data_IF_520718564752
#
_entry.id   IF_520718564752
#
_cell.length_a   1.000
_cell.length_b   1.000
_cell.length_c   1.000
_cell.angle_alpha   90.00
_cell.angle_beta   90.00
_cell.angle_gamma   90.00
#
_symmetry.space_group_name_H-M   'P 1'
#
loop_
_entity.id
_entity.type
_entity.pdbx_description
1 polymer ?
#
# COMPACT_ATOMS: atom_id res chain seq x y z
N UNK A 1 15.17 18.63 9.71
CA UNK A 1 14.59 18.55 8.60
C UNK A 1 14.53 17.10 7.89
N UNK A 2 13.82 16.75 7.67
CA UNK A 2 13.73 15.30 7.28
C UNK A 2 12.44 15.36 6.01
N UNK A 3 12.73 16.29 5.10
CA UNK A 3 12.11 15.72 3.92
C UNK A 3 12.13 15.09 2.78
N UNK A 4 13.11 14.06 2.94
CA UNK A 4 13.44 13.84 1.38
C UNK A 4 13.53 12.02 2.12
N UNK A 5 12.50 11.39 1.99
CA UNK A 5 11.78 10.27 2.52
C UNK A 5 11.27 9.36 1.15
N UNK A 6 10.10 10.56 0.47
CA UNK A 6 9.04 10.24 -0.32
C UNK A 6 9.57 10.90 -1.67
N UNK A 7 9.87 9.94 -2.63
CA UNK A 7 9.98 10.34 -3.65
C UNK A 7 8.73 10.29 -4.77
N UNK A 8 9.19 11.33 -5.75
CA UNK A 8 7.53 11.52 -6.58
C UNK A 8 7.92 10.37 -7.68
N UNK A 9 6.67 9.61 -8.19
CA UNK A 9 6.73 8.38 -8.94
C UNK A 9 5.91 8.66 -9.65
N UNK A 10 5.73 7.48 -11.02
CA UNK A 10 4.56 7.36 -11.76
C UNK A 10 3.75 5.81 -10.91
N UNK A 11 2.95 5.75 -10.97
CA UNK A 11 2.11 4.56 -11.05
C UNK A 11 2.37 3.45 -11.31
N UNK A 12 2.82 2.33 -10.53
CA UNK A 12 2.79 1.19 -10.81
C UNK A 12 1.81 0.28 -11.55
N UNK A 13 1.88 -0.65 -12.01
CA UNK A 13 0.62 -1.52 -12.65
C UNK A 13 0.39 -2.22 -11.23
N UNK A 14 -1.02 -1.45 -11.37
CA UNK A 14 -2.05 -2.57 -10.40
C UNK A 14 -3.13 -3.74 -10.75
N UNK A 15 -3.66 -4.34 -10.20
CA UNK A 15 -4.54 -5.23 -10.61
C UNK A 15 -5.87 -4.38 -11.25
N UNK A 16 -6.70 -5.05 -12.08
CA UNK A 16 -7.81 -4.08 -12.64
C UNK A 16 -8.71 -4.38 -11.07
N UNK A 17 -8.93 -4.32 -10.69
CA UNK A 17 -9.73 -4.55 -9.50
C UNK A 17 -9.59 -3.18 -8.21
N UNK A 18 -7.87 -3.00 -8.09
CA UNK A 18 -7.53 -1.86 -7.42
C UNK A 18 -7.38 -0.42 -8.49
N UNK A 19 -7.30 -0.78 -9.92
CA UNK A 19 -7.05 0.64 -10.86
C UNK A 19 -8.02 1.78 -10.06
N UNK A 20 -9.41 1.31 -9.51
CA UNK A 20 -10.36 2.37 -9.68
C UNK A 20 -10.58 3.10 -8.16
N UNK A 21 -9.71 2.56 -7.49
CA UNK A 21 -9.33 3.03 -5.63
C UNK A 21 -8.31 4.04 -5.91
N UNK A 22 -7.00 3.42 -7.05
CA UNK A 22 -6.55 4.13 -7.16
C UNK A 22 -6.08 5.15 -7.85
N UNK A 23 -7.14 5.42 -8.78
CA UNK A 23 -7.17 6.17 -9.89
C UNK A 23 -7.38 7.27 -9.09
N UNK A 24 -6.74 8.50 -9.88
CA UNK A 24 -6.58 10.40 -9.30
C UNK A 24 -6.07 10.60 -8.54
N UNK A 25 -4.76 9.49 -7.57
CA UNK A 25 -3.60 9.92 -7.15
C UNK A 25 -2.36 9.96 -7.80
N UNK A 26 -1.66 11.25 -7.36
CA UNK A 26 -0.32 11.24 -7.28
C UNK A 26 0.53 10.25 -6.37
N UNK A 27 1.63 9.78 -6.97
CA UNK A 27 1.97 8.77 -6.50
C UNK A 27 3.86 8.85 -5.50
N UNK A 28 3.93 8.72 -4.19
CA UNK A 28 5.51 8.97 -4.25
C UNK A 28 5.77 8.15 -3.85
N UNK A 29 7.27 7.38 -4.26
CA UNK A 29 7.34 5.94 -3.57
C UNK A 29 8.51 6.61 -2.07
N UNK A 30 8.02 5.39 -0.66
CA UNK A 30 8.78 5.48 0.55
C UNK A 30 9.83 5.13 0.11
N UNK A 31 11.34 5.53 0.68
CA UNK A 31 12.55 5.28 0.40
C UNK A 31 12.72 3.64 2.11
N UNK A 32 12.21 4.47 3.23
CA UNK A 32 12.79 3.95 4.40
C UNK A 32 11.88 3.13 4.40
N UNK A 33 11.34 1.86 3.74
CA UNK A 33 10.45 0.64 4.29
C UNK A 33 11.74 -0.71 4.56
N UNK A 34 11.91 -0.77 5.60
CA UNK A 34 12.77 -1.77 5.72
C UNK A 34 12.28 -3.37 5.67
N UNK A 35 11.22 -3.91 5.31
CA UNK A 35 10.29 -4.78 5.06
C UNK A 35 10.42 -5.60 4.00
N UNK A 36 11.85 -5.13 2.91
CA UNK A 36 11.93 -5.62 1.69
C UNK A 36 10.83 -4.57 0.15
N UNK A 37 9.25 -5.43 0.97
CA UNK A 37 8.24 -4.61 0.11
C UNK A 37 8.31 -3.21 -0.37
N UNK A 38 7.60 -2.45 -1.72
CA UNK A 38 7.63 -1.60 -2.27
C UNK A 38 6.60 -0.95 -1.19
N UNK A 39 6.34 0.69 -1.00
CA UNK A 39 5.31 0.90 -0.29
C UNK A 39 5.37 2.32 -1.00
N UNK A 40 3.64 2.83 -1.21
CA UNK A 40 4.15 4.40 -1.93
C UNK A 40 2.70 4.84 -1.43
N UNK A 41 3.22 5.79 -1.24
CA UNK A 41 1.68 7.10 -1.04
C UNK A 41 1.22 7.59 -1.74
N UNK A 42 -0.03 7.22 -1.48
CA UNK A 42 -1.15 7.89 -3.45
C UNK A 42 -1.84 9.26 -2.11
N UNK A 43 -1.34 9.92 -3.18
CA UNK A 43 -1.81 11.51 -1.84
C UNK A 43 -2.87 12.40 -3.40
N UNK A 44 -3.16 13.64 -2.94
CA UNK A 44 -3.27 14.82 -3.88
C UNK A 44 -4.81 14.79 -4.25
N UNK A 45 -5.75 13.67 -3.61
CA UNK A 45 -6.78 13.29 -4.88
C UNK A 45 -8.00 14.17 -4.22
N UNK A 46 -8.90 15.05 -4.97
CA UNK A 46 -9.57 16.08 -3.86
C UNK A 46 -10.36 15.32 -3.51
N UNK A 47 -10.99 16.00 -1.84
CA UNK A 47 -11.92 15.17 -1.35
C UNK A 47 -11.79 13.75 -0.77
N UNK A 48 -10.49 13.00 -1.08
CA UNK A 48 -10.12 11.80 -0.95
C UNK A 48 -8.86 12.37 0.68
N UNK A 49 -8.79 10.79 1.53
CA UNK A 49 -7.83 10.97 2.03
C UNK A 49 -6.47 10.21 1.47
N UNK A 50 -5.21 10.63 1.98
CA UNK A 50 -4.24 10.19 1.51
C UNK A 50 -4.16 8.23 1.94
N UNK A 51 -3.75 7.26 1.26
CA UNK A 51 -3.76 6.25 1.19
C UNK A 51 -1.99 5.17 1.16
N UNK A 52 -2.20 4.49 1.21
CA UNK A 52 -0.86 3.58 0.99
C UNK A 52 -1.08 2.52 0.63
N UNK A 53 -0.75 2.17 -0.66
CA UNK A 53 0.01 1.10 -1.08
C UNK A 53 1.20 0.14 -0.98
N UNK A 54 1.24 -0.86 -0.41
CA UNK A 54 2.33 -1.79 -0.29
C UNK A 54 1.96 -2.56 -1.35
N UNK A 55 3.34 -2.95 -1.50
CA UNK A 55 3.34 -4.29 -2.50
C UNK A 55 4.56 -4.76 -2.65
N UNK A 56 4.40 -6.71 -2.82
CA UNK A 56 5.70 -7.10 -2.59
C UNK A 56 5.61 -8.43 -3.66
N UNK A 57 6.60 -8.78 -4.43
CA UNK A 57 6.18 -10.32 -4.87
C UNK A 57 7.32 -11.01 -4.58
N UNK A 58 7.38 -12.61 -4.74
CA UNK A 58 7.44 -13.81 -4.52
C UNK A 58 7.82 -14.14 -2.65
N UNK A 59 8.37 -14.37 -1.96
CA UNK A 59 8.53 -14.14 -0.77
C UNK A 59 7.59 -12.99 0.23
N UNK A 60 7.83 -11.88 -0.64
CA UNK A 60 7.27 -10.78 -0.29
C UNK A 60 5.93 -10.70 -0.18
N UNK A 61 5.60 -11.01 -1.07
CA UNK A 61 3.73 -10.96 -1.26
C UNK A 61 3.34 -12.17 0.14
N UNK A 62 3.54 -12.87 0.31
CA UNK A 62 3.35 -14.07 1.61
C UNK A 62 3.35 -13.13 2.43
N UNK A 63 4.76 -11.98 2.83
CA UNK A 63 4.76 -11.04 4.56
C UNK A 63 3.70 -9.98 3.87
N UNK A 64 3.36 -9.36 3.07
CA UNK A 64 2.22 -8.74 3.01
C UNK A 64 1.04 -8.84 3.26
N UNK A 65 0.76 -10.57 2.53
CA UNK A 65 -0.64 -11.02 2.91
C UNK A 65 -0.66 -10.97 4.40
N UNK A 66 0.17 -11.68 5.03
CA UNK A 66 0.63 -12.22 6.88
C UNK A 66 0.24 -10.41 7.22
N UNK A 67 0.85 -9.70 6.72
CA UNK A 67 0.29 -8.44 7.35
C UNK A 67 -1.03 -7.72 7.17
N UNK A 68 -1.44 -8.03 6.02
CA UNK A 68 -2.94 -8.08 5.80
C UNK A 68 -3.82 -8.75 6.83
N UNK A 69 -3.43 -9.98 7.41
CA UNK A 69 -4.06 -11.08 8.31
C UNK A 69 -4.24 -10.59 9.32
N UNK A 70 -3.29 -9.60 9.45
CA UNK A 70 -2.26 -9.31 11.00
C UNK A 70 -3.17 -7.47 11.15
N UNK A 71 -3.52 -6.72 10.67
CA UNK A 71 -4.01 -6.05 9.99
C UNK A 71 -5.62 -6.05 10.64
N UNK A 72 -6.59 -7.34 9.91
CA UNK A 72 -7.51 -7.14 9.81
C UNK A 72 -8.42 -7.83 11.21
N UNK A 73 -7.39 -8.53 11.55
CA UNK A 73 -7.65 -8.79 13.11
C UNK A 73 -7.12 -7.93 14.32
N UNK A 74 -6.54 -7.23 14.35
CA UNK A 74 -5.70 -6.10 14.99
C UNK A 74 -6.83 -4.99 15.05
N UNK A 75 -7.26 -4.86 13.83
CA UNK A 75 -8.38 -3.48 13.93
C UNK A 75 -9.66 -3.76 14.66
N UNK A 76 -9.87 -5.05 15.35
CA UNK A 76 -10.76 -5.35 16.60
C UNK A 76 -10.34 -4.90 17.93
N UNK A 77 -9.21 -4.50 17.84
CA UNK A 77 -8.59 -4.58 19.21
C UNK A 77 -7.58 -3.29 19.56
N UNK A 78 -7.34 -2.51 18.90
CA UNK A 78 -6.78 -1.34 18.73
C UNK A 78 -6.82 -0.82 17.69
N UNK A 79 -6.09 0.82 17.62
CA UNK A 79 -6.09 0.97 16.44
C UNK A 79 -5.22 1.36 14.87
N UNK A 80 -5.59 1.11 13.90
CA UNK A 80 -4.30 0.08 12.96
C UNK A 80 -5.02 0.30 11.53
N UNK A 81 -4.24 1.08 10.39
CA UNK A 81 -4.34 0.99 9.20
C UNK A 81 -5.57 0.34 8.83
N UNK A 82 -6.72 1.11 8.32
CA UNK A 82 -7.87 0.21 7.84
C UNK A 82 -7.77 -0.42 6.46
N UNK A 83 -7.55 -1.64 6.08
CA UNK A 83 -7.06 -2.01 5.19
C UNK A 83 -8.63 -1.98 4.55
N UNK A 84 -8.24 -1.33 2.66
CA UNK A 84 -9.01 -0.72 2.37
C UNK A 84 -9.19 -1.85 0.55
N UNK A 85 -8.17 -2.48 0.42
CA UNK A 85 -8.50 -3.31 -0.70
C UNK A 85 -7.02 -3.98 -0.14
N UNK A 86 -7.22 -5.58 -1.05
CA UNK A 86 -6.00 -6.37 -0.51
C UNK A 86 -6.27 -6.95 -2.19
N UNK A 87 -5.02 -7.35 -2.86
CA UNK A 87 -5.22 -8.85 -3.85
C UNK A 87 -3.64 -9.40 -3.51
N UNK A 88 -3.86 -10.86 -3.97
CA UNK A 88 -2.93 -11.46 -3.81
C UNK A 88 -2.71 -12.52 -4.79
N UNK A 89 -1.86 -12.55 -5.75
CA UNK A 89 -1.67 -13.42 -6.94
C UNK A 89 -0.90 -14.63 -6.83
N UNK A 90 -0.62 -15.10 -7.24
CA UNK A 90 0.35 -16.52 -6.76
C UNK A 90 2.19 -16.27 -6.47
N UNK A 91 2.61 -14.80 -7.46
CA UNK A 91 3.87 -14.49 -7.06
C UNK A 91 3.60 -12.88 -6.31
N UNK A 92 2.87 -12.05 -6.83
CA UNK A 92 2.42 -10.63 -5.94
C UNK A 92 1.25 -10.29 -4.74
N UNK A 93 1.74 -9.49 -4.55
CA UNK A 93 0.28 -9.05 -3.65
C UNK A 93 0.54 -7.62 -3.22
N UNK A 94 -0.94 -6.61 -3.20
CA UNK A 94 -0.76 -5.13 -3.10
C UNK A 94 -1.91 -5.44 -1.82
N UNK A 95 -1.69 -4.47 -0.91
CA UNK A 95 -1.83 -4.38 0.12
C UNK A 95 -2.49 -2.52 -0.02
N UNK A 96 -3.53 -2.59 0.10
CA UNK A 96 -4.33 -0.78 0.17
C UNK A 96 -4.79 -0.72 1.51
N UNK A 97 -4.09 0.79 2.00
CA UNK A 97 -4.48 1.03 3.35
C UNK A 97 -5.11 2.28 3.56
N UNK A 98 -5.90 2.64 4.52
CA UNK A 98 -6.24 4.20 5.17
C UNK A 98 -5.19 4.37 6.29
#
# INVERSE_FOLDING_TARGET
>A
MGEDRQEACSAIAVPASLSSAVAGYQWARDLVGQSGGAVYRLHGKQRATDLFLKHGRDALADDITGEMVRLRWLAGHIPVPAVTYFVGTADEAWLLMR
#
